data_IF_836433326445
#
_entry.id   IF_836433326445
#
_cell.length_a   1.000
_cell.length_b   1.000
_cell.length_c   1.000
_cell.angle_alpha   90.00
_cell.angle_beta   90.00
_cell.angle_gamma   90.00
#
_symmetry.space_group_name_H-M   'P 1'
#
loop_
_entity.id
_entity.type
_entity.pdbx_description
1 polymer ?
#
# COMPACT_ATOMS: atom_id res chain seq x y z
N UNK A 1 -4.17 -5.08 10.09
CA UNK A 1 -3.19 -3.92 9.09
C UNK A 1 -2.91 -3.00 10.12
N UNK A 2 -1.11 -2.89 10.75
CA UNK A 2 -1.16 -2.06 11.26
C UNK A 2 -0.45 -0.59 11.00
N UNK A 3 -1.45 0.41 10.41
CA UNK A 3 -0.72 1.26 9.95
C UNK A 3 0.08 1.79 10.72
N UNK A 4 1.71 2.42 10.38
CA UNK A 4 2.60 2.91 11.26
C UNK A 4 3.05 4.75 10.85
N UNK A 5 2.36 5.11 12.04
CA UNK A 5 2.84 6.75 12.03
C UNK A 5 4.43 6.48 11.92
N UNK A 6 4.46 7.58 10.80
CA UNK A 6 6.34 7.74 10.32
C UNK A 6 6.80 8.32 11.71
N UNK A 7 7.93 7.67 12.63
CA UNK A 7 8.38 8.13 13.91
C UNK A 7 8.94 9.38 14.02
N UNK A 8 8.27 10.41 14.98
CA UNK A 8 8.30 12.05 14.97
C UNK A 8 10.03 12.02 15.64
N UNK A 9 10.95 11.91 15.60
CA UNK A 9 11.84 12.40 16.14
C UNK A 9 13.11 11.25 15.96
N UNK A 10 14.34 11.70 17.01
CA UNK A 10 15.57 11.11 17.44
C UNK A 10 14.86 10.65 18.82
N UNK A 11 14.73 9.54 19.46
CA UNK A 11 15.37 7.98 18.66
C UNK A 11 14.49 7.14 19.30
N UNK A 12 14.73 6.18 18.26
CA UNK A 12 13.27 4.90 18.40
C UNK A 12 13.33 4.13 19.34
N UNK A 13 12.00 4.06 19.50
CA UNK A 13 11.08 3.86 20.62
C UNK A 13 9.90 3.11 20.04
N UNK A 14 9.47 1.49 20.84
CA UNK A 14 7.97 0.85 19.86
C UNK A 14 7.44 0.41 21.29
N UNK A 15 6.35 0.29 20.93
CA UNK A 15 5.00 -0.65 21.95
C UNK A 15 3.94 -1.20 21.22
N UNK A 16 3.78 -2.26 21.16
CA UNK A 16 2.06 -2.63 20.71
C UNK A 16 0.95 -3.50 21.63
N UNK A 17 0.19 -3.43 20.82
CA UNK A 17 -1.11 -4.10 21.30
C UNK A 17 -2.43 -3.58 20.22
N UNK A 18 -3.41 -4.46 19.92
CA UNK A 18 -2.97 -5.94 20.67
C UNK A 18 -4.88 -5.73 21.01
N UNK A 19 -5.99 -6.24 20.52
CA UNK A 19 -5.89 -7.30 18.76
C UNK A 19 -7.37 -6.92 17.97
N UNK A 20 -8.06 -7.53 17.23
CA UNK A 20 -7.41 -8.78 16.62
C UNK A 20 -8.45 -8.16 15.02
N UNK A 21 -8.15 -9.27 13.87
CA UNK A 21 -7.94 -10.57 13.36
C UNK A 21 -8.17 -10.63 12.18
N UNK A 22 -7.22 -11.66 11.74
CA UNK A 22 -7.59 -12.21 9.89
C UNK A 22 -7.50 -13.78 9.99
N UNK A 23 -8.34 -14.27 8.76
CA UNK A 23 -8.61 -15.73 8.27
C UNK A 23 -7.09 -15.52 7.24
N UNK A 24 -6.30 -16.62 7.37
CA UNK A 24 -5.25 -16.98 6.66
C UNK A 24 -5.62 -17.15 4.89
N UNK A 25 -4.81 -16.33 4.29
CA UNK A 25 -4.34 -16.68 2.78
C UNK A 25 -3.60 -15.38 2.34
N UNK A 26 -1.56 -15.70 3.08
CA UNK A 26 -0.80 -14.98 2.98
C UNK A 26 -0.98 -13.56 2.18
N UNK A 27 -1.36 -12.81 3.53
CA UNK A 27 -1.42 -11.61 3.74
C UNK A 27 0.45 -10.62 3.84
N UNK A 28 0.99 -10.57 2.36
CA UNK A 28 2.07 -9.59 2.53
C UNK A 28 1.57 -8.53 3.71
N UNK A 29 2.55 -7.98 4.59
CA UNK A 29 2.79 -6.85 5.24
C UNK A 29 2.36 -5.56 4.32
N UNK A 30 0.81 -5.33 3.95
CA UNK A 30 1.06 -3.70 3.04
C UNK A 30 1.37 -2.60 4.33
N UNK A 31 2.92 -2.21 4.13
CA UNK A 31 3.42 -1.31 5.01
C UNK A 31 3.44 0.13 5.05
N UNK A 32 1.91 0.41 4.88
CA UNK A 32 1.24 1.48 5.48
C UNK A 32 1.53 2.51 6.01
N UNK A 33 1.94 4.32 5.89
CA UNK A 33 2.69 5.60 6.62
C UNK A 33 1.50 6.28 6.71
N UNK A 34 1.19 6.39 8.10
CA UNK A 34 0.16 7.75 8.02
C UNK A 34 0.10 8.76 7.23
N UNK A 35 -0.38 9.15 6.57
CA UNK A 35 -0.64 10.58 6.01
C UNK A 35 -1.44 11.45 5.55
N UNK A 36 -1.42 12.37 6.45
CA UNK A 36 -2.70 13.56 6.39
C UNK A 36 -3.77 12.77 7.40
N UNK A 37 -3.14 12.47 8.71
CA UNK A 37 -4.32 11.83 9.27
C UNK A 37 -5.12 10.17 8.72
N UNK A 38 -5.01 10.01 7.27
CA UNK A 38 -5.09 8.96 7.12
C UNK A 38 -3.99 7.48 6.58
N UNK A 39 -4.60 6.11 6.48
CA UNK A 39 -4.01 5.04 5.76
C UNK A 39 -4.23 4.62 4.67
N UNK A 40 -3.41 5.61 3.75
CA UNK A 40 -3.72 5.08 2.39
C UNK A 40 -2.57 3.84 2.18
N UNK A 41 -3.38 2.63 2.38
CA UNK A 41 -2.95 1.28 1.59
C UNK A 41 -3.44 1.47 -0.24
N UNK A 42 -3.18 0.41 -0.63
CA UNK A 42 -3.31 0.26 -2.63
C UNK A 42 -5.18 -1.22 -2.38
N UNK A 43 -4.90 -1.81 -0.78
CA UNK A 43 -6.19 -2.30 -0.88
C UNK A 43 -7.06 -1.62 -0.47
N UNK A 44 -7.24 -0.08 0.23
CA UNK A 44 -8.29 0.68 0.54
C UNK A 44 -8.44 2.19 -1.07
N UNK A 45 -7.56 2.10 -1.87
CA UNK A 45 -7.46 2.82 -2.87
C UNK A 45 -8.48 2.27 -4.10
N UNK A 46 -8.52 0.24 -4.45
CA UNK A 46 -9.22 -0.23 -5.23
C UNK A 46 -10.49 0.11 -4.66
N UNK A 47 -10.71 0.00 -3.51
CA UNK A 47 -11.92 -0.40 -2.76
C UNK A 47 -12.79 1.29 -3.07
N UNK A 48 -11.83 2.22 -3.14
CA UNK A 48 -12.87 3.51 -2.99
C UNK A 48 -13.21 3.88 -4.40
N UNK A 49 -12.39 2.95 -5.48
CA UNK A 49 -12.47 3.80 -6.79
C UNK A 49 -13.62 2.40 -7.38
N UNK A 50 -13.52 1.25 -7.06
CA UNK A 50 -14.57 0.21 -7.72
C UNK A 50 -15.26 -0.32 -6.99
N UNK A 51 -15.35 -0.25 -5.87
CA UNK A 51 -16.17 -0.55 -4.67
C UNK A 51 -15.65 -1.55 -3.84
N UNK A 52 -16.92 -1.97 -3.10
CA UNK A 52 -16.11 -3.15 -1.71
C UNK A 52 -15.42 -4.32 -1.69
N UNK A 53 -15.82 -4.85 -2.80
CA UNK A 53 -15.40 -6.31 -3.41
C UNK A 53 -14.12 -6.28 -4.28
N UNK A 54 -13.50 -5.18 -4.69
CA UNK A 54 -12.47 -5.05 -5.51
C UNK A 54 -11.02 -5.05 -4.58
N UNK A 55 -10.12 -5.72 -5.09
CA UNK A 55 -9.01 -5.96 -4.86
C UNK A 55 -7.90 -5.29 -5.30
N UNK A 56 -6.07 -5.84 -4.82
CA UNK A 56 -5.07 -5.35 -5.72
C UNK A 56 -4.64 -6.12 -6.15
N UNK A 57 -4.13 -5.69 -7.45
CA UNK A 57 -3.44 -6.93 -8.31
C UNK A 57 -1.85 -7.65 -7.70
N UNK A 58 -1.50 -8.54 -8.02
CA UNK A 58 -0.40 -9.21 -7.09
C UNK A 58 0.69 -8.16 -8.17
N UNK A 59 1.65 -8.11 -7.16
CA UNK A 59 3.15 -7.14 -7.14
C UNK A 59 3.79 -7.20 -8.47
N UNK A 60 3.94 -8.44 -9.22
CA UNK A 60 4.08 -8.70 -10.76
C UNK A 60 3.69 -7.61 -11.74
N UNK A 61 2.22 -7.51 -11.40
CA UNK A 61 1.32 -6.73 -12.41
C UNK A 61 1.83 -5.50 -12.44
N UNK A 62 2.09 -4.82 -11.10
CA UNK A 62 2.89 -3.39 -11.11
C UNK A 62 3.88 -3.63 -11.91
N UNK A 63 5.13 -4.16 -11.52
CA UNK A 63 6.34 -4.48 -12.17
C UNK A 63 6.57 -4.76 -13.59
N UNK A 64 5.39 -5.41 -13.99
CA UNK A 64 5.33 -5.36 -15.47
C UNK A 64 4.66 -4.65 -16.35
N UNK A 65 3.49 -4.19 -16.17
CA UNK A 65 2.71 -3.15 -17.10
C UNK A 65 3.27 -1.89 -16.35
N UNK A 66 3.92 -1.55 -15.53
CA UNK A 66 3.89 0.47 -15.63
C UNK A 66 5.15 0.23 -15.96
N UNK A 67 5.62 -0.67 -16.02
CA UNK A 67 7.44 -0.33 -17.14
C UNK A 67 6.97 0.11 -18.96
N UNK A 68 6.06 -0.89 -19.00
CA UNK A 68 5.59 -0.98 -20.81
C UNK A 68 4.42 -0.05 -21.15
N UNK A 69 3.87 0.26 -20.34
CA UNK A 69 2.46 1.21 -20.66
C UNK A 69 3.01 2.51 -20.62
N UNK A 70 2.16 3.21 -21.78
CA UNK A 70 2.37 5.12 -21.14
C UNK A 70 1.41 5.41 -20.14
N UNK A 71 1.93 6.94 -19.59
CA UNK A 71 0.95 7.52 -18.58
C UNK A 71 1.05 6.38 -16.96
N UNK A 72 1.66 5.44 -17.31
CA UNK A 72 1.60 4.96 -15.78
C UNK A 72 2.69 5.39 -14.68
N UNK A 73 3.54 6.16 -14.88
CA UNK A 73 4.56 7.13 -13.98
C UNK A 73 3.62 8.47 -14.28
N UNK A 74 3.02 8.81 -14.51
CA UNK A 74 2.56 10.77 -14.68
C UNK A 74 2.54 10.49 -16.90
N UNK A 75 1.68 11.79 -17.03
CA UNK A 75 1.26 11.35 -18.57
C UNK A 75 2.49 11.59 -19.21
N UNK A 76 2.27 10.31 -20.71
CA UNK A 76 3.60 10.19 -21.49
C UNK A 76 4.56 9.05 -20.93
N UNK A 77 4.50 9.36 -19.58
CA UNK A 77 5.85 8.43 -18.69
C UNK A 77 5.36 7.16 -18.12
N UNK A 78 6.15 6.16 -18.82
CA UNK A 78 6.73 4.79 -18.37
C UNK A 78 7.54 5.01 -17.33
N UNK A 79 6.97 4.14 -16.03
CA UNK A 79 7.97 3.59 -15.00
C UNK A 79 9.52 3.07 -15.38
N UNK A 80 10.13 3.70 -14.77
CA UNK A 80 11.82 3.49 -14.58
C UNK A 80 11.56 2.18 -13.62
N UNK A 81 12.82 1.13 -13.79
CA UNK A 81 12.96 0.14 -12.62
C UNK A 81 13.35 1.39 -11.35
N UNK A 82 13.51 0.41 -9.66
CA UNK A 82 14.13 0.74 -8.60
C UNK A 82 15.20 0.21 -8.91
#
# INVERSE_FOLDING_TARGET
MPCRAKPRGNSAEGSSEGSEAASNDNEEEETALCYEGRCPTRSSQCRNLWGPLSQVSDKYCFETLNKNIESACGPGIKCKPE
#
